data_IF_270954341082
#
_entry.id   IF_270954341082
#
_cell.length_a   1.000
_cell.length_b   1.000
_cell.length_c   1.000
_cell.angle_alpha   90.00
_cell.angle_beta   90.00
_cell.angle_gamma   90.00
#
_symmetry.space_group_name_H-M   'P 1'
#
loop_
_entity.id
_entity.type
_entity.pdbx_description
1 polymer ?
#
# COMPACT_ATOMS: atom_id res chain seq x y z
N UNK A 1 -0.10 13.63 -15.00
CA UNK A 1 0.41 11.93 -14.44
C UNK A 1 -0.08 11.20 -15.97
N UNK A 2 0.77 10.22 -16.41
CA UNK A 2 0.45 9.87 -17.60
C UNK A 2 0.41 8.07 -17.44
N UNK A 3 0.49 7.54 -16.36
CA UNK A 3 0.58 6.26 -15.78
C UNK A 3 0.90 5.63 -14.98
N UNK A 4 0.88 4.79 -13.74
CA UNK A 4 0.95 4.07 -12.34
C UNK A 4 2.59 3.35 -12.45
N UNK A 5 3.06 3.36 -11.41
CA UNK A 5 3.94 2.80 -11.36
C UNK A 5 3.20 1.95 -9.61
N UNK A 6 2.97 0.73 -9.98
CA UNK A 6 2.35 -0.22 -8.92
C UNK A 6 3.64 -1.22 -8.19
N UNK A 7 3.22 -0.67 -6.93
CA UNK A 7 4.34 -2.04 -5.91
C UNK A 7 3.68 -2.47 -5.16
N UNK A 8 4.10 -3.72 -4.68
CA UNK A 8 3.72 -4.63 -3.87
C UNK A 8 4.87 -4.81 -3.15
N UNK A 9 5.13 -4.56 -1.70
CA UNK A 9 5.97 -5.00 -0.81
C UNK A 9 5.74 -6.27 -0.50
N UNK A 10 6.82 -7.26 -0.18
CA UNK A 10 6.52 -8.81 0.48
C UNK A 10 7.62 -9.12 1.77
N UNK A 11 6.83 -9.52 2.39
CA UNK A 11 8.01 -10.62 3.39
C UNK A 11 6.91 -11.99 3.16
N UNK A 12 7.41 -12.97 2.93
CA UNK A 12 6.80 -14.21 3.19
C UNK A 12 5.22 -14.37 2.78
N UNK A 13 4.49 -15.23 2.71
CA UNK A 13 2.92 -14.96 2.68
C UNK A 13 2.44 -15.50 1.34
N UNK A 14 3.56 -16.13 0.75
CA UNK A 14 3.55 -16.50 -0.80
C UNK A 14 2.27 -16.57 -1.32
N UNK A 15 1.17 -17.29 -0.71
CA UNK A 15 -0.28 -17.84 -1.48
C UNK A 15 -1.04 -16.74 -1.12
N UNK A 16 -0.86 -15.92 -0.61
CA UNK A 16 -1.86 -14.14 -0.47
C UNK A 16 -1.02 -13.55 -1.95
N UNK A 17 0.19 -13.27 -1.59
CA UNK A 17 0.99 -12.66 -2.82
C UNK A 17 0.66 -12.92 -3.86
N UNK A 18 0.66 -13.67 -4.44
CA UNK A 18 0.40 -14.90 -5.68
C UNK A 18 -1.06 -14.35 -6.13
N UNK A 19 -2.12 -14.51 -5.42
CA UNK A 19 -3.10 -13.84 -5.98
C UNK A 19 -3.43 -12.54 -5.82
N UNK A 20 -2.19 -11.58 -4.93
CA UNK A 20 -2.22 -9.80 -5.30
C UNK A 20 -1.71 -9.94 -6.34
N UNK A 21 -0.57 -10.45 -7.01
CA UNK A 21 0.05 -10.49 -8.22
C UNK A 21 -0.87 -10.58 -9.80
N UNK A 22 -1.66 -11.89 -9.66
CA UNK A 22 -2.89 -12.25 -10.58
C UNK A 22 -3.54 -11.25 -10.81
N UNK A 23 -4.31 -10.56 -9.52
CA UNK A 23 -5.18 -9.45 -9.45
C UNK A 23 -5.01 -8.40 -10.39
N UNK A 24 -3.30 -7.96 -10.06
CA UNK A 24 -3.21 -6.50 -10.25
C UNK A 24 -2.62 -6.82 -12.03
N UNK A 25 -2.03 -8.31 -12.67
CA UNK A 25 -1.50 -8.51 -13.54
C UNK A 25 -2.78 -8.83 -14.25
N UNK A 26 -4.08 -9.31 -14.04
CA UNK A 26 -5.32 -9.35 -14.65
C UNK A 26 -6.25 -8.42 -14.65
N UNK A 27 -5.84 -7.49 -14.39
CA UNK A 27 -6.61 -5.82 -14.08
C UNK A 27 -6.89 -5.20 -15.43
N UNK A 28 -8.14 -4.68 -15.56
CA UNK A 28 -8.34 -4.27 -17.13
C UNK A 28 -8.15 -2.57 -16.78
N UNK A 29 -7.42 -2.20 -17.28
CA UNK A 29 -6.74 -0.56 -17.00
C UNK A 29 -5.98 -0.67 -18.49
N UNK A 30 -6.65 0.35 -18.92
CA UNK A 30 -6.34 0.90 -20.05
C UNK A 30 -4.83 1.78 -19.90
N UNK A 31 -4.45 2.46 -19.19
CA UNK A 31 -3.34 3.18 -18.62
C UNK A 31 -2.55 1.94 -18.42
N UNK A 32 -1.03 2.88 -19.40
CA UNK A 32 0.09 2.33 -19.16
C UNK A 32 0.56 2.20 -17.29
N UNK A 33 0.52 0.73 -16.66
CA UNK A 33 1.61 0.69 -16.28
C UNK A 33 2.52 -0.40 -15.64
N UNK A 34 3.63 0.35 -14.62
CA UNK A 34 4.74 -0.86 -14.24
C UNK A 34 4.49 -1.36 -13.15
N UNK A 35 4.99 -2.50 -13.09
CA UNK A 35 4.81 -3.49 -11.67
C UNK A 35 6.40 -3.98 -10.95
N UNK A 36 6.39 -3.79 -10.02
CA UNK A 36 7.15 -4.16 -9.07
C UNK A 36 6.67 -4.97 -7.93
N UNK A 37 7.63 -5.92 -7.53
CA UNK A 37 7.54 -6.14 -6.23
C UNK A 37 8.86 -6.53 -5.40
N UNK A 38 8.72 -6.13 -4.06
CA UNK A 38 9.68 -5.87 -3.45
C UNK A 38 10.09 -6.89 -2.66
N UNK A 39 10.68 -7.93 -2.46
CA UNK A 39 10.89 -9.16 -1.57
C UNK A 39 12.11 -8.81 -0.98
N UNK A 40 11.87 -8.36 0.47
CA UNK A 40 12.16 -8.20 1.74
C UNK A 40 12.25 -9.30 2.46
N UNK A 41 13.98 -10.01 2.36
CA UNK A 41 14.18 -10.88 2.97
C UNK A 41 13.24 -12.11 2.74
N UNK A 42 12.45 -12.37 1.97
CA UNK A 42 11.30 -13.99 2.10
C UNK A 42 12.21 -15.26 2.38
N UNK A 43 11.97 -16.42 2.52
CA UNK A 43 12.73 -17.43 2.71
C UNK A 43 13.27 -17.92 1.14
N UNK A 44 13.99 -18.50 0.89
CA UNK A 44 14.76 -19.51 -0.62
C UNK A 44 13.55 -19.91 -1.25
N UNK A 45 12.80 -20.49 -0.43
CA UNK A 45 11.34 -21.21 -1.05
C UNK A 45 10.39 -19.92 -1.78
N UNK A 46 10.17 -19.25 -1.10
CA UNK A 46 8.64 -18.31 -0.86
C UNK A 46 10.13 -16.90 -2.79
N UNK A 47 11.23 -16.81 -2.15
CA UNK A 47 11.90 -16.25 -3.18
C UNK A 47 11.82 -16.61 -4.95
N UNK A 48 12.16 -18.42 -4.24
CA UNK A 48 11.87 -18.97 -6.01
C UNK A 48 10.29 -19.22 -6.11
N UNK A 49 9.65 -18.83 -5.55
CA UNK A 49 7.91 -19.19 -5.99
C UNK A 49 7.96 -17.75 -6.96
N UNK A 50 8.57 -16.59 -6.04
CA UNK A 50 8.15 -15.45 -6.64
C UNK A 50 8.90 -14.94 -7.90
N UNK A 51 10.14 -16.10 -7.82
CA UNK A 51 10.71 -15.60 -9.36
C UNK A 51 9.89 -16.08 -10.38
N UNK A 52 9.64 -17.37 -10.56
CA UNK A 52 8.57 -17.89 -10.99
C UNK A 52 7.08 -17.12 -11.81
N UNK A 53 6.67 -16.12 -10.71
CA UNK A 53 5.75 -15.79 -11.40
C UNK A 53 6.06 -14.16 -12.09
N UNK A 54 7.02 -13.62 -11.55
CA UNK A 54 8.05 -12.79 -12.18
C UNK A 54 8.17 -13.43 -13.51
N UNK A 55 8.94 -14.53 -13.95
CA UNK A 55 8.57 -14.82 -15.09
C UNK A 55 7.32 -15.15 -16.30
N UNK A 56 6.49 -15.79 -15.39
CA UNK A 56 4.81 -16.03 -15.69
C UNK A 56 4.41 -15.02 -16.40
N UNK A 57 4.31 -13.90 -15.55
CA UNK A 57 3.24 -12.54 -15.38
C UNK A 57 4.28 -11.22 -16.12
N UNK A 58 5.43 -11.08 -15.94
CA UNK A 58 6.13 -10.06 -16.69
C UNK A 58 6.50 -9.25 -15.81
N UNK A 59 5.63 -9.15 -14.82
CA UNK A 59 6.26 -8.29 -13.64
C UNK A 59 8.11 -7.60 -12.99
N UNK A 60 8.99 -6.88 -13.07
CA UNK A 60 9.38 -6.54 -12.43
C UNK A 60 9.88 -7.40 -10.86
N UNK A 61 10.43 -8.03 -10.88
CA UNK A 61 10.90 -8.81 -9.12
C UNK A 61 12.14 -7.53 -8.72
N UNK A 62 12.28 -7.52 -7.55
CA UNK A 62 13.16 -6.73 -6.73
C UNK A 62 13.74 -7.60 -5.46
N UNK A 63 14.95 -8.19 -5.45
CA UNK A 63 15.14 -8.68 -3.94
C UNK A 63 16.36 -7.95 -3.04
N UNK A 64 15.68 -7.30 -1.85
CA UNK A 64 16.06 -6.13 -1.58
C UNK A 64 17.33 -6.52 -0.95
N UNK A 65 17.37 -8.08 -1.00
CA UNK A 65 19.25 -8.28 -0.29
C UNK A 65 20.22 -8.23 -1.76
N UNK A 66 19.80 -7.44 -2.55
CA UNK A 66 20.93 -7.09 -3.69
C UNK A 66 21.12 -5.52 -3.43
N UNK A 67 20.09 -4.96 -2.60
CA UNK A 67 20.11 -3.47 -2.12
C UNK A 67 20.84 -3.25 -0.63
N UNK A 68 20.27 -4.29 0.04
CA UNK A 68 20.74 -3.94 1.38
C UNK A 68 21.50 -5.41 2.53
N UNK A 69 22.52 -5.10 2.97
CA UNK A 69 22.58 -6.20 4.15
C UNK A 69 21.48 -5.79 5.11
N UNK A 70 20.83 -5.00 5.26
CA UNK A 70 19.80 -4.58 6.39
C UNK A 70 19.09 -5.80 6.87
N UNK A 71 18.77 -6.39 7.80
CA UNK A 71 17.52 -7.52 8.13
C UNK A 71 16.13 -6.72 7.76
N UNK A 72 15.02 -7.76 7.08
CA UNK A 72 13.52 -6.86 7.56
C UNK A 72 12.86 -6.53 8.65
N UNK A 73 12.36 -5.31 8.81
CA UNK A 73 11.38 -4.58 7.97
C UNK A 73 12.47 -3.63 6.88
N UNK A 74 12.40 -4.31 5.47
CA UNK A 74 13.18 -2.65 4.86
C UNK A 74 11.80 -1.75 4.00
N UNK A 75 10.73 -1.85 4.71
CA UNK A 75 9.95 -1.07 3.93
C UNK A 75 9.89 0.63 3.79
N UNK A 76 10.68 1.11 4.22
CA UNK A 76 11.45 2.58 4.11
C UNK A 76 12.30 2.45 2.89
N UNK A 77 13.05 1.39 2.64
CA UNK A 77 13.41 1.64 1.54
C UNK A 77 13.00 1.53 0.21
N UNK A 78 12.14 0.71 0.31
CA UNK A 78 10.73 0.48 -0.65
C UNK A 78 10.37 1.36 -1.23
N UNK A 79 9.48 2.50 0.32
CA UNK A 79 8.89 3.41 -0.37
C UNK A 79 9.75 4.42 -0.44
N UNK A 80 11.06 4.71 -0.53
CA UNK A 80 12.07 5.44 -0.99
C UNK A 80 12.24 5.34 -2.28
N UNK A 81 12.86 4.04 -2.96
CA UNK A 81 12.84 3.53 -4.02
C UNK A 81 11.57 4.18 -5.11
N UNK A 82 10.51 3.39 -4.54
CA UNK A 82 9.21 3.42 -5.74
C UNK A 82 9.13 5.02 -5.60
N UNK A 83 9.15 6.00 -4.95
CA UNK A 83 8.96 7.68 -5.06
C UNK A 83 9.96 8.00 -6.07
N UNK A 84 11.35 7.76 -5.64
CA UNK A 84 11.72 8.10 -6.72
C UNK A 84 11.31 7.62 -8.22
N UNK A 85 11.91 6.29 -8.91
CA UNK A 85 11.07 5.82 -9.90
C UNK A 85 10.16 6.45 -10.71
N UNK A 86 9.02 6.44 -9.66
CA UNK A 86 7.39 6.91 -9.75
C UNK A 86 7.73 8.70 -10.52
N UNK A 87 8.63 9.58 -9.47
CA UNK A 87 8.95 11.21 -10.28
C UNK A 87 9.59 10.80 -11.38
N UNK A 88 10.37 9.81 -11.39
CA UNK A 88 11.40 10.33 -12.81
C UNK A 88 10.24 9.83 -14.09
N UNK A 89 9.26 8.68 -13.79
CA UNK A 89 8.20 8.18 -14.94
C UNK A 89 7.58 9.11 -14.82
N UNK A 90 7.18 10.57 -14.06
CA UNK A 90 5.34 11.10 -13.87
C UNK A 90 4.68 10.13 -13.41
N UNK A 91 4.77 8.99 -12.57
CA UNK A 91 3.87 8.26 -12.43
C UNK A 91 3.37 8.58 -11.31
N UNK A 92 1.94 8.23 -10.80
CA UNK A 92 1.18 7.89 -9.59
C UNK A 92 1.75 6.46 -9.10
N UNK A 93 2.34 6.89 -7.81
CA UNK A 93 2.60 5.59 -7.13
C UNK A 93 1.46 5.10 -6.54
N UNK A 94 1.11 3.90 -7.10
CA UNK A 94 -0.05 2.84 -6.47
C UNK A 94 0.58 1.91 -5.61
N UNK A 95 0.21 2.42 -4.22
CA UNK A 95 0.97 0.59 -3.27
C UNK A 95 -0.30 0.11 -2.82
N UNK A 96 -0.38 -1.48 -3.56
CA UNK A 96 -0.75 -2.59 -3.07
C UNK A 96 0.03 -3.39 -2.01
N UNK A 97 -0.50 -3.28 -1.17
CA UNK A 97 -0.19 -5.07 -0.31
C UNK A 97 -0.08 -6.37 -0.33
N UNK A 98 0.59 -6.86 -0.02
CA UNK A 98 0.80 -8.52 -0.59
C UNK A 98 -0.42 -9.16 -0.06
N UNK A 99 -1.38 -8.53 0.44
CA UNK A 99 -2.82 -9.72 1.35
C UNK A 99 -4.28 -9.14 0.72
N UNK A 100 -3.87 -8.25 -0.59
CA UNK A 100 -4.83 -7.52 -0.65
C UNK A 100 -5.61 -7.89 -2.55
N UNK A 101 -6.59 -8.23 -2.67
CA UNK A 101 -6.78 -8.34 -4.05
C UNK A 101 -7.88 -7.34 -4.72
N UNK A 102 -7.24 -6.35 -5.55
CA UNK A 102 -8.29 -5.66 -6.41
C UNK A 102 -9.19 -6.15 -7.28
N UNK A 103 -9.91 -5.52 -7.37
CA UNK A 103 -10.92 -5.50 -8.53
C UNK A 103 -10.82 -5.51 -10.02
N UNK A 104 -10.87 -6.05 -10.87
CA UNK A 104 -10.47 -5.91 -12.35
C UNK A 104 -10.21 -4.61 -12.63
N UNK A 105 -10.96 -3.38 -12.48
CA UNK A 105 -11.44 -2.07 -12.76
C UNK A 105 -10.47 -1.10 -11.55
N UNK A 106 -10.16 -1.63 -10.40
CA UNK A 106 -9.81 -0.86 -9.28
C UNK A 106 -8.45 0.02 -10.11
N UNK A 107 -7.77 -0.33 -10.83
CA UNK A 107 -5.90 0.72 -10.82
C UNK A 107 -6.84 2.04 -11.70
N UNK A 108 -7.79 1.81 -12.35
CA UNK A 108 -8.01 2.16 -13.74
C UNK A 108 -8.81 3.46 -12.93
N UNK A 109 -9.69 2.98 -11.82
CA UNK A 109 -10.81 3.97 -11.00
C UNK A 109 -10.13 5.05 -10.16
N UNK A 110 -8.75 4.56 -9.69
CA UNK A 110 -7.88 5.30 -8.99
C UNK A 110 -7.44 6.03 -10.01
N UNK A 111 -6.80 5.80 -10.81
CA UNK A 111 -5.72 6.58 -11.98
C UNK A 111 -7.13 7.47 -11.72
N UNK A 112 -8.19 7.39 -12.97
CA UNK A 112 -8.92 8.33 -13.36
C UNK A 112 -9.41 9.16 -12.24
N UNK A 113 -10.06 8.76 -10.93
CA UNK A 113 -10.04 9.59 -9.83
C UNK A 113 -9.15 10.56 -9.49
N UNK A 114 -7.87 10.12 -9.27
CA UNK A 114 -6.64 11.26 -8.92
C UNK A 114 -6.19 11.95 -9.60
N UNK A 115 -6.34 11.90 -11.20
CA UNK A 115 -6.09 12.90 -12.41
C UNK A 115 -7.64 13.87 -12.17
N UNK A 116 -8.78 13.41 -12.02
CA UNK A 116 -10.18 14.56 -11.95
C UNK A 116 -9.61 15.49 -10.66
N UNK A 117 -9.27 15.02 -9.70
CA UNK A 117 -9.58 15.75 -8.27
C UNK A 117 -8.20 16.62 -8.47
N UNK A 118 -8.34 18.01 -8.67
CA UNK A 118 -6.81 19.30 -8.57
C UNK A 118 -6.48 19.44 -7.28
N UNK A 119 -6.94 19.11 -6.40
CA UNK A 119 -6.39 19.29 -4.72
C UNK A 119 -6.22 17.69 -4.48
N UNK A 120 -5.89 16.85 -5.14
CA UNK A 120 -5.77 15.50 -4.20
C UNK A 120 -3.71 15.14 -4.03
N UNK A 121 -3.98 14.51 -3.04
CA UNK A 121 -2.41 14.24 -2.70
C UNK A 121 -2.36 12.65 -2.58
N UNK A 122 -3.44 11.65 -2.03
CA UNK A 122 -3.99 10.63 -2.12
C UNK A 122 -5.19 9.88 -2.46
N UNK A 123 -5.46 8.98 -3.05
CA UNK A 123 -6.71 8.27 -2.96
C UNK A 123 -6.33 6.69 -2.68
N UNK A 124 -7.50 6.08 -2.27
CA UNK A 124 -7.25 4.76 -1.40
C UNK A 124 -8.72 3.95 -1.47
N UNK A 125 -8.63 3.18 -1.91
CA UNK A 125 -9.68 1.79 -2.03
C UNK A 125 -10.32 1.52 -0.59
N UNK A 126 -11.65 1.48 -0.49
CA UNK A 126 -11.84 0.71 1.13
C UNK A 126 -12.03 -0.69 0.86
N UNK A 127 -10.95 -1.21 2.00
CA UNK A 127 -10.91 -2.92 2.18
C UNK A 127 -12.07 -2.96 3.01
N UNK A 128 -12.24 -4.61 2.10
CA UNK A 128 -13.61 -5.26 2.75
C UNK A 128 -13.09 -7.21 3.22
N UNK A 129 -13.61 -7.68 4.33
CA UNK A 129 -13.42 -8.77 3.69
C UNK A 129 -14.06 -9.67 3.09
N UNK A 130 -14.23 -11.35 3.35
CA UNK A 130 -14.47 -12.30 2.19
C UNK A 130 -16.50 -12.41 2.03
N UNK A 131 -16.71 -11.33 2.68
CA UNK A 131 -18.75 -11.44 2.66
C UNK A 131 -18.55 -10.44 2.42
N UNK A 132 -17.48 -9.29 1.79
CA UNK A 132 -17.96 -7.54 1.09
C UNK A 132 -18.38 -6.78 2.63
N UNK A 133 -18.04 -7.11 3.87
CA UNK A 133 -17.87 -5.88 4.82
C UNK A 133 -16.47 -5.04 4.80
N UNK A 134 -16.47 -3.99 5.29
CA UNK A 134 -15.99 -3.10 5.59
C UNK A 134 -14.97 -3.52 6.90
N UNK A 135 -13.78 -3.67 6.56
CA UNK A 135 -12.89 -4.71 7.48
C UNK A 135 -11.93 -3.22 8.16
N UNK A 136 -10.81 -3.33 8.65
CA UNK A 136 -9.59 -2.62 9.40
C UNK A 136 -8.61 -2.74 7.82
N UNK A 137 -8.03 -1.95 7.35
CA UNK A 137 -8.35 -0.22 8.53
C UNK A 137 -9.51 0.61 8.32
N UNK A 138 -10.39 0.80 7.66
CA UNK A 138 -11.50 1.77 7.45
C UNK A 138 -12.55 0.90 8.06
N UNK A 139 -12.36 0.95 9.07
CA UNK A 139 -14.09 0.44 10.19
C UNK A 139 -14.98 1.44 10.17
N UNK A 140 -13.60 2.61 10.26
CA UNK A 140 -14.92 4.16 10.33
C UNK A 140 -16.21 4.85 8.93
N UNK A 141 -15.31 4.02 7.64
CA UNK A 141 -16.62 4.11 6.73
C UNK A 141 -17.62 2.85 6.27
N UNK A 142 -17.97 2.30 7.34
CA UNK A 142 -19.02 1.09 7.45
C UNK A 142 -20.10 2.40 7.61
N UNK A 143 -20.20 3.18 8.21
CA UNK A 143 -21.80 4.60 8.05
C UNK A 143 -21.70 5.17 7.01
N UNK A 144 -20.53 4.95 6.32
CA UNK A 144 -21.07 5.98 4.69
C UNK A 144 -20.94 5.31 3.75
N UNK A 145 -22.39 6.21 3.07
CA UNK A 145 -22.61 5.67 1.60
C UNK A 145 -22.08 4.94 0.84
N UNK A 146 -22.04 4.53 -0.47
CA UNK A 146 -20.96 4.30 -0.93
C UNK A 146 -20.71 5.56 -1.76
N UNK A 147 -19.58 5.81 -2.33
CA UNK A 147 -18.99 7.33 -2.67
C UNK A 147 -17.47 7.30 -2.53
N UNK A 148 -16.90 8.29 -3.42
CA UNK A 148 -15.65 9.19 -2.87
C UNK A 148 -16.30 10.13 -1.89
N UNK A 149 -14.89 10.38 -0.74
CA UNK A 149 -15.14 11.50 0.20
C UNK A 149 -14.18 11.69 0.35
N UNK A 150 -13.64 13.05 0.79
CA UNK A 150 -12.33 13.70 1.38
C UNK A 150 -12.46 13.10 2.91
N UNK A 151 -11.39 12.93 3.20
CA UNK A 151 -11.16 12.88 4.95
C UNK A 151 -9.90 13.14 5.52
N UNK A 152 -9.93 13.46 6.72
CA UNK A 152 -8.62 13.66 7.64
C UNK A 152 -8.14 12.78 8.25
N UNK A 153 -8.73 11.06 7.64
CA UNK A 153 -8.32 10.24 8.72
C UNK A 153 -7.33 9.35 7.96
N UNK A 154 -6.54 9.26 8.62
CA UNK A 154 -5.18 8.40 8.07
C UNK A 154 -5.54 7.49 6.92
N UNK A 155 -4.91 7.22 6.14
CA UNK A 155 -4.65 5.96 4.90
C UNK A 155 -3.50 5.18 5.77
N UNK A 156 -4.49 3.52 4.73
CA UNK A 156 -3.60 2.74 4.80
C UNK A 156 -2.87 2.07 3.73
N UNK A 157 -1.85 1.98 3.53
CA UNK A 157 -0.95 1.41 2.38
C UNK A 157 -1.73 0.38 1.74
N UNK A 158 -2.64 -0.15 2.15
CA UNK A 158 -3.95 -1.78 1.85
C UNK A 158 -3.81 -1.63 -0.21
N UNK A 159 -4.34 -0.48 -0.52
CA UNK A 159 -4.35 -0.04 -1.92
C UNK A 159 -4.74 1.67 -2.07
N UNK A 160 -3.48 2.03 -2.04
CA UNK A 160 -3.35 3.43 -1.78
C UNK A 160 -2.50 4.36 -3.38
N UNK A 161 -2.73 5.50 -3.97
CA UNK A 161 -2.95 5.95 -5.02
C UNK A 161 -2.09 7.31 -4.37
N UNK A 162 -0.90 7.39 -4.63
CA UNK A 162 0.09 8.68 -4.51
C UNK A 162 -0.08 9.56 -5.50
N UNK A 163 -0.40 10.78 -5.54
CA UNK A 163 -0.48 11.82 -6.49
C UNK A 163 0.65 11.99 -7.08
N UNK A 164 1.26 12.30 -8.29
CA UNK A 164 2.78 12.50 -8.70
C UNK A 164 3.09 14.16 -7.84
N UNK A 165 2.40 14.99 -7.72
CA UNK A 165 2.08 16.53 -6.94
C UNK A 165 2.43 16.52 -5.82
N UNK A 166 1.41 15.73 -4.90
CA UNK A 166 2.00 15.02 -3.81
C UNK A 166 3.73 14.65 -3.47
N UNK A 167 4.03 13.72 -4.59
CA UNK A 167 5.29 13.05 -4.23
C UNK A 167 6.56 14.05 -4.44
N UNK A 168 5.84 15.17 -5.31
CA UNK A 168 6.88 16.23 -5.52
C UNK A 168 7.37 17.02 -4.33
N UNK A 169 6.16 17.55 -3.70
CA UNK A 169 6.01 18.20 -2.55
C UNK A 169 6.80 17.77 -1.52
N UNK A 170 6.71 15.99 -0.95
CA UNK A 170 6.79 15.87 0.13
C UNK A 170 7.91 14.16 0.13
N UNK A 171 9.22 14.78 0.59
CA UNK A 171 10.31 13.67 0.08
C UNK A 171 10.00 12.66 1.14
N UNK A 172 10.40 11.30 0.81
CA UNK A 172 10.05 10.11 1.52
C UNK A 172 12.01 9.90 2.43
N UNK A 173 12.34 10.93 1.69
CA UNK A 173 14.21 10.16 2.56
C UNK A 173 13.52 11.52 3.68
N UNK A 174 13.28 12.19 4.01
CA UNK A 174 12.53 13.37 5.29
C UNK A 174 12.02 12.07 6.26
N UNK A 175 11.66 11.19 6.29
CA UNK A 175 10.40 10.03 6.62
C UNK A 175 12.13 9.47 8.15
N UNK A 176 11.46 9.61 9.20
CA UNK A 176 12.40 8.87 10.52
C UNK A 176 12.51 7.54 10.49
N UNK A 177 13.32 6.96 10.20
CA UNK A 177 13.81 5.32 10.08
C UNK A 177 13.41 4.50 11.33
N UNK A 178 13.42 5.57 12.41
CA UNK A 178 12.91 4.95 13.70
C UNK A 178 11.55 4.76 14.17
N UNK A 179 10.62 5.23 12.92
CA UNK A 179 9.28 5.06 13.21
C UNK A 179 8.95 3.69 12.42
N UNK A 180 7.11 3.71 12.24
CA UNK A 180 7.06 2.44 11.23
C UNK A 180 5.23 2.49 11.18
N UNK A 181 5.13 3.87 11.24
CA UNK A 181 3.89 4.71 10.55
C UNK A 181 3.77 5.02 9.76
N UNK A 182 4.58 4.77 8.69
CA UNK A 182 4.92 5.03 7.40
C UNK A 182 3.77 6.31 6.63
N UNK A 183 2.48 4.81 6.62
CA UNK A 183 1.53 5.50 6.40
C UNK A 183 0.64 7.07 6.36
N UNK A 184 0.83 6.69 8.14
CA UNK A 184 0.56 7.48 9.00
C UNK A 184 0.70 9.05 8.72
N UNK A 185 2.31 9.05 8.77
CA UNK A 185 2.80 10.12 8.78
C UNK A 185 2.67 10.79 7.18
N UNK A 186 2.73 9.69 6.27
CA UNK A 186 2.76 10.63 4.66
C UNK A 186 1.59 10.90 5.06
N UNK A 187 0.01 10.45 5.02
CA UNK A 187 -1.30 10.87 4.98
C UNK A 187 -1.30 12.32 5.77
N UNK A 188 -0.68 12.92 6.78
CA UNK A 188 -1.24 13.63 7.63
C UNK A 188 0.35 14.69 6.34
N UNK A 189 1.36 14.95 6.48
CA UNK A 189 1.93 15.49 5.39
C UNK A 189 1.28 15.90 4.54
N UNK A 190 0.66 14.86 3.55
CA UNK A 190 -0.12 15.56 2.30
C UNK A 190 -0.90 16.00 3.19
N UNK A 191 -1.92 16.31 4.04
CA UNK A 191 -2.59 17.05 4.43
C UNK A 191 -2.06 18.70 5.01
N UNK A 192 -0.96 18.70 5.52
CA UNK A 192 -0.39 19.50 6.14
C UNK A 192 0.36 20.39 4.83
N UNK A 193 0.19 19.67 3.71
CA UNK A 193 0.81 20.52 2.55
C UNK A 193 -0.24 20.95 1.56
N UNK A 194 -1.52 21.18 2.53
CA UNK A 194 -3.13 21.41 1.85
C UNK A 194 -3.36 20.34 0.46
N UNK A 195 -3.00 19.25 0.67
CA UNK A 195 -3.16 18.61 -0.18
C UNK A 195 -4.78 17.90 0.45
N UNK A 196 -5.98 17.37 -0.31
CA UNK A 196 -7.07 16.49 0.22
C UNK A 196 -6.65 15.09 0.22
N UNK A 197 -6.74 13.76 1.02
CA UNK A 197 -6.83 12.67 0.93
C UNK A 197 -8.59 11.88 0.53
N UNK A 198 -8.56 10.85 -0.81
CA UNK A 198 -9.52 10.79 -0.34
C UNK A 198 -9.97 9.32 -1.08
N UNK A 199 -10.91 8.51 0.04
CA UNK A 199 -11.48 7.39 0.52
C UNK A 199 -12.69 6.94 -0.76
N UNK A 200 -12.34 6.03 -1.28
CA UNK A 200 -13.62 5.72 -2.65
C UNK A 200 -14.22 4.12 -1.47
N UNK A 201 -15.38 4.15 -1.15
CA UNK A 201 -15.88 2.89 -1.31
C UNK A 201 -17.13 2.51 -2.50
N UNK A 202 -16.38 2.62 -3.57
CA UNK A 202 -17.41 2.83 -4.47
C UNK A 202 -16.40 0.97 -5.14
N UNK A 203 -15.42 1.08 -4.88
CA UNK A 203 -14.35 0.09 -5.60
C UNK A 203 -13.37 -0.71 -4.17
N UNK A 204 -14.11 -1.51 -3.75
CA UNK A 204 -13.38 -1.94 -2.50
C UNK A 204 -12.26 -3.10 -2.92
N UNK A 205 -11.36 -3.37 -2.34
CA UNK A 205 -10.72 -4.51 -2.54
C UNK A 205 -10.44 -5.33 -1.08
N UNK A 206 -10.52 -6.08 -1.53
CA UNK A 206 -10.12 -7.74 -0.53
C UNK A 206 -9.13 -7.51 -0.10
N UNK A 207 -9.16 -7.35 1.22
CA UNK A 207 -7.79 -7.55 2.41
C UNK A 207 -8.41 -8.57 3.23
N UNK A 208 -7.38 -9.21 3.10
CA UNK A 208 -6.83 -11.19 3.96
C UNK A 208 -5.64 -10.24 4.97
N UNK A 209 -6.60 -9.88 6.14
CA UNK A 209 -5.33 -9.32 7.24
C UNK A 209 -4.27 -10.57 7.48
N UNK A 210 -3.18 -10.78 6.91
CA UNK A 210 -2.20 -11.40 7.47
C UNK A 210 -1.34 -10.90 8.55
N UNK A 211 -0.60 -11.15 9.20
CA UNK A 211 0.57 -10.13 10.37
C UNK A 211 1.61 -11.01 10.23
N UNK A 212 3.24 -10.81 9.65
CA UNK A 212 4.53 -11.22 9.76
C UNK A 212 5.04 -10.80 10.91
N UNK A 213 4.26 -9.42 11.89
CA UNK A 213 4.61 -9.54 13.37
C UNK A 213 3.42 -9.89 14.00
N UNK A 214 3.99 -11.36 15.01
CA UNK A 214 3.48 -11.36 15.71
C UNK A 214 2.54 -10.47 17.60
N UNK A 215 3.33 -9.71 17.39
CA UNK A 215 2.96 -8.52 18.15
C UNK A 215 1.23 -7.48 17.28
N UNK A 216 1.25 -7.84 16.38
CA UNK A 216 -0.17 -6.92 15.40
C UNK A 216 -1.05 -8.17 15.48
N UNK A 217 -0.96 -9.38 15.58
CA UNK A 217 -1.73 -10.25 15.97
C UNK A 217 -2.48 -10.26 17.39
N UNK A 218 -1.62 -9.94 18.24
CA UNK A 218 -2.54 -9.71 19.24
C UNK A 218 -3.54 -8.33 19.40
N UNK A 219 -4.06 -7.47 18.47
CA UNK A 219 -4.88 -6.86 18.71
C UNK A 219 -6.38 -7.56 18.32
N UNK A 220 -6.83 -8.59 17.73
CA UNK A 220 -7.43 -9.84 17.52
C UNK A 220 -7.42 -11.01 18.69
N UNK A 221 -6.74 -11.21 19.42
CA UNK A 221 -6.50 -12.04 20.32
C UNK A 221 -6.78 -11.43 21.22
N UNK A 222 -6.17 -10.62 22.08
CA UNK A 222 -5.51 -9.83 23.32
C UNK A 222 -5.46 -8.46 22.77
N UNK A 223 -6.86 -8.09 22.77
CA UNK A 223 -6.69 -6.46 22.61
C UNK A 223 -5.73 -5.35 23.45
N UNK A 224 -6.09 -5.66 24.75
CA UNK A 224 -5.59 -5.35 26.15
C UNK A 224 -4.01 -5.42 26.12
N UNK A 225 -3.53 -7.04 25.63
CA UNK A 225 -2.12 -6.97 25.87
C UNK A 225 -1.23 -6.19 24.67
N UNK A 226 -2.34 -6.02 23.37
CA UNK A 226 -1.53 -5.03 21.91
C UNK A 226 -1.77 -3.83 22.31
N UNK A 227 -2.40 -2.96 23.01
CA UNK A 227 -2.46 -1.33 23.41
C UNK A 227 -1.56 -1.32 24.35
N UNK A 228 -1.51 -2.18 25.28
CA UNK A 228 0.02 -2.28 26.19
C UNK A 228 1.11 -2.36 25.76
N UNK A 229 1.43 -2.93 24.76
CA UNK A 229 2.53 -3.03 23.97
C UNK A 229 2.76 -2.11 22.73
N UNK A 230 1.81 -1.75 22.32
CA UNK A 230 1.41 -0.30 21.71
C UNK A 230 1.98 1.11 21.94
N UNK A 231 2.03 0.85 23.68
CA UNK A 231 1.66 2.31 24.36
C UNK A 231 3.45 2.34 25.01
N UNK A 232 4.05 1.21 25.53
CA UNK A 232 4.52 1.06 26.15
C UNK A 232 6.12 1.02 25.16
N UNK A 233 5.82 0.86 23.75
CA UNK A 233 7.68 1.06 22.81
C UNK A 233 6.81 2.20 21.77
N UNK A 234 6.00 3.48 22.34
CA UNK A 234 6.06 3.91 21.97
C UNK A 234 5.64 3.86 19.99
N UNK A 235 4.57 2.49 19.91
CA UNK A 235 4.68 2.61 18.39
C UNK A 235 3.72 3.51 17.66
N UNK A 236 2.11 4.11 18.80
CA UNK A 236 1.85 4.53 18.13
C UNK A 236 2.15 7.21 18.23
N UNK A 237 3.09 6.70 18.53
CA UNK A 237 3.74 8.10 18.35
C UNK A 237 4.74 8.27 16.43
N UNK A 238 4.28 9.23 15.99
CA UNK A 238 3.75 10.08 14.80
C UNK A 238 5.18 10.85 14.76
#
# INVERSE_FOLDING_TARGET
>A
MKQLSVITPVKDSIELTLKTIEAIMTSSCPIPFSYTVYNDFSTPENTARLQEASEKWGFRLVNLSDLTDHPSPNYLLVLQTAQKEALEQDAGLLIVESDVVVQPTTLHALFAAASELTDCGMVASVTVDEVGQINFPYLYAKKRPQQAFATRKRFSFCCTLLHPRFLQAFSFQQLDPTKHWFDVTISHASLQLGFKNYLFTLFPVLHRPHSSRPWKLLKYTNPLKYYWIKYTNGFDKI
#
